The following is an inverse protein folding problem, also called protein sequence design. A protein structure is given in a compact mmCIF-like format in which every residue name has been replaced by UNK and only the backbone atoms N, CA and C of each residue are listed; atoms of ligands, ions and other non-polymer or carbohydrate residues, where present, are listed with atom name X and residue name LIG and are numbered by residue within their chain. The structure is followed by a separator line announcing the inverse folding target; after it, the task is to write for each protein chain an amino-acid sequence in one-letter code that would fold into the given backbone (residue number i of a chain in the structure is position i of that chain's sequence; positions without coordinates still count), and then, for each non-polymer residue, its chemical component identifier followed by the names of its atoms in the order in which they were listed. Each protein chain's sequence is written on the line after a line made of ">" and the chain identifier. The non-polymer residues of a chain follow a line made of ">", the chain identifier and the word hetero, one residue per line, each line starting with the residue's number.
data_IF_978809111365
#
_entry.id   IF_978809111365
#
_cell.length_a   1.000
_cell.length_b   1.000
_cell.length_c   1.000
_cell.angle_alpha   90.00
_cell.angle_beta   90.00
_cell.angle_gamma   90.00
#
_symmetry.space_group_name_H-M   'P 1'
#
loop_
_entity.id
_entity.type
_entity.pdbx_description
1 polymer ?
#
# COMPACT_ATOMS: atom_id res chain seq x y z
N UNK A 1 15.24 7.49 17.14
CA UNK A 1 15.22 7.75 15.94
C UNK A 1 13.63 8.09 15.53
N UNK A 2 13.66 8.95 15.16
CA UNK A 2 12.00 8.98 14.10
C UNK A 2 12.73 8.50 12.96
N UNK A 3 11.73 7.60 11.57
CA UNK A 3 12.05 7.47 10.37
C UNK A 3 10.92 8.40 10.10
N UNK A 4 10.88 9.03 9.28
CA UNK A 4 10.06 9.83 8.51
C UNK A 4 9.12 8.55 7.36
N UNK A 5 7.67 8.83 7.67
CA UNK A 5 7.10 8.16 6.85
C UNK A 5 7.26 8.20 4.78
N UNK A 6 7.58 7.33 4.13
CA UNK A 6 8.36 7.42 3.17
C UNK A 6 7.32 6.91 2.02
N UNK A 7 7.19 6.12 0.85
CA UNK A 7 6.75 5.74 -0.16
C UNK A 7 5.82 4.19 0.48
N UNK A 8 4.89 4.06 -0.23
CA UNK A 8 4.26 2.89 0.75
C UNK A 8 3.60 1.90 -1.09
N UNK A 9 4.03 1.19 -0.73
CA UNK A 9 4.20 -0.14 -1.77
C UNK A 9 2.55 -0.63 -1.71
N UNK A 10 2.26 -1.45 -2.39
CA UNK A 10 0.86 -2.65 -3.01
C UNK A 10 1.43 -3.39 -3.48
N UNK A 11 1.27 -4.51 -3.25
CA UNK A 11 1.50 -5.85 -3.56
C UNK A 11 0.28 -6.91 -3.80
N UNK A 12 -0.12 -7.18 -4.29
CA UNK A 12 -1.18 -8.16 -4.62
C UNK A 12 -1.21 -9.51 -3.28
N UNK A 13 -0.26 -9.65 -2.85
CA UNK A 13 0.07 -10.72 -1.83
C UNK A 13 1.15 -10.42 -0.83
N UNK A 14 0.98 -11.30 0.06
CA UNK A 14 2.24 -11.16 1.20
C UNK A 14 3.67 -12.30 0.70
N UNK A 15 3.72 -13.25 -0.35
CA UNK A 15 5.06 -13.50 -0.69
C UNK A 15 5.24 -13.28 -2.03
N UNK A 16 5.58 -11.83 -2.02
CA UNK A 16 6.24 -11.38 -3.29
C UNK A 16 7.97 -11.33 -2.85
N UNK A 17 8.82 -11.53 -4.46
CA UNK A 17 9.74 -11.04 -3.85
C UNK A 17 10.19 -9.45 -3.40
N UNK A 18 9.88 -8.92 -4.48
CA UNK A 18 9.76 -7.69 -4.15
C UNK A 18 9.64 -6.48 -2.64
N UNK A 19 8.99 -7.55 -1.56
CA UNK A 19 8.89 -7.49 -0.57
C UNK A 19 10.05 -7.54 0.34
N UNK A 20 10.88 -8.02 0.22
CA UNK A 20 12.34 -8.13 0.77
C UNK A 20 13.11 -7.16 0.71
N UNK A 21 13.28 -6.60 -0.87
CA UNK A 21 13.85 -5.32 -0.96
C UNK A 21 13.34 -4.02 -0.61
N UNK A 22 11.92 -3.76 -0.50
CA UNK A 22 11.30 -2.75 -0.49
C UNK A 22 11.72 -2.87 1.24
N UNK A 23 11.35 -3.45 2.11
CA UNK A 23 11.49 -3.11 3.40
C UNK A 23 12.72 -3.18 3.97
N UNK A 24 13.89 -3.21 3.28
CA UNK A 24 15.20 -2.86 3.90
C UNK A 24 15.49 -1.41 3.36
N UNK A 25 14.36 -0.40 3.03
CA UNK A 25 14.51 0.99 3.01
C UNK A 25 13.83 1.88 4.08
N UNK A 26 14.58 2.57 4.74
CA UNK A 26 14.05 3.80 5.71
C UNK A 26 12.32 4.11 5.41
N UNK A 27 11.85 4.25 6.21
CA UNK A 27 10.61 4.49 6.55
C UNK A 27 9.53 4.41 5.20
N UNK A 28 10.28 3.34 4.52
CA UNK A 28 9.06 2.39 3.04
C UNK A 28 8.09 1.51 3.86
N UNK A 29 7.33 1.11 3.58
CA UNK A 29 6.28 0.06 3.93
C UNK A 29 5.67 -0.29 2.74
N UNK A 30 5.08 -1.99 2.81
CA UNK A 30 4.05 -2.51 1.86
C UNK A 30 3.08 -2.51 2.67
N UNK A 31 1.64 -3.06 1.21
CA UNK A 31 0.70 -3.44 2.15
C UNK A 31 -0.44 -4.27 1.49
N UNK A 32 -1.17 -4.73 1.54
CA UNK A 32 -1.77 -5.66 -0.12
C UNK A 32 -3.36 -5.29 0.14
N UNK A 33 -3.91 -5.05 -1.10
CA UNK A 33 -5.73 -4.61 -0.72
C UNK A 33 -6.39 -4.97 0.29
N UNK A 34 -6.35 -6.51 0.49
CA UNK A 34 -7.34 -6.59 1.98
C UNK A 34 -6.61 -6.03 3.11
N UNK A 35 -5.66 -5.80 3.38
CA UNK A 35 -5.30 -5.38 4.67
C UNK A 35 -4.40 -3.72 4.46
N UNK A 36 -4.84 -3.20 3.62
CA UNK A 36 -4.79 -1.36 3.42
C UNK A 36 -5.38 -1.24 4.91
N UNK A 37 -4.62 -0.30 5.10
CA UNK A 37 -5.12 0.56 6.91
C UNK A 37 -5.01 2.04 6.46
N UNK A 38 -5.94 3.12 7.33
CA UNK A 38 -6.15 4.56 6.60
C UNK A 38 -4.79 4.86 7.72
N UNK A 39 -4.42 4.69 8.60
CA UNK A 39 -2.70 5.15 9.38
C UNK A 39 -1.69 4.66 8.51
N UNK A 40 -1.80 3.90 7.49
CA UNK A 40 -1.12 3.37 6.65
C UNK A 40 -0.78 4.60 5.49
N UNK A 41 -2.04 4.93 4.69
CA UNK A 41 -2.63 5.75 3.49
C UNK A 41 -2.75 7.57 4.24
N UNK A 42 -2.64 7.92 6.01
CA UNK A 42 -2.40 8.92 6.13
C UNK A 42 -1.80 8.90 7.16
N UNK A 43 -0.57 8.58 7.26
CA UNK A 43 0.33 9.13 8.66
C UNK A 43 0.23 10.41 9.25
N UNK A 44 -0.23 10.36 10.49
CA UNK A 44 -0.29 11.70 11.08
C UNK A 44 -1.60 12.38 11.15
N UNK A 45 -3.01 11.46 10.32
CA UNK A 45 -4.14 11.97 10.27
C UNK A 45 -3.96 12.89 8.77
N UNK A 46 -2.69 13.05 7.84
CA UNK A 46 -2.59 14.09 7.02
C UNK A 46 -2.56 12.87 6.06
N UNK A 47 -3.82 13.82 5.20
CA UNK A 47 -4.28 12.75 3.90
C UNK A 47 -3.46 12.96 2.55
N UNK A 48 -3.27 11.53 2.23
CA UNK A 48 -2.36 11.90 0.86
C UNK A 48 -0.75 11.28 1.00
N UNK A 49 -0.60 9.86 0.80
CA UNK A 49 0.89 9.15 0.88
C UNK A 49 0.90 8.52 -0.23
N UNK A 50 2.33 8.74 -0.95
CA UNK A 50 2.81 8.45 -2.47
C UNK A 50 2.57 6.65 -2.04
N UNK A 51 1.57 6.44 -2.88
CA UNK A 51 1.22 4.54 -3.14
C UNK A 51 1.52 4.52 -4.25
N UNK A 52 2.60 3.21 -4.41
CA UNK A 52 2.85 2.91 -5.75
C UNK A 52 2.43 1.13 -5.99
N UNK A 53 1.50 1.28 -6.94
CA UNK A 53 0.51 -0.11 -6.66
C UNK A 53 1.25 -1.17 -7.69
N UNK A 54 0.93 -2.42 -8.12
CA UNK A 54 1.10 -3.26 -9.01
C UNK A 54 0.00 -3.36 -9.64
N UNK A 55 -0.22 -3.65 -10.87
CA UNK A 55 -1.28 -3.69 -12.06
C UNK A 55 -2.08 -5.05 -11.18
N UNK A 56 -1.93 -6.05 -10.56
CA UNK A 56 -2.52 -7.17 -10.07
C UNK A 56 -3.39 -6.93 -8.81
N UNK A 57 -2.89 -6.07 -7.80
CA UNK A 57 -2.96 -4.96 -6.67
C UNK A 57 -4.06 -3.71 -6.67
N UNK A 58 -3.96 -3.53 -8.20
CA UNK A 58 -5.26 -2.46 -8.33
C UNK A 58 -6.13 -3.32 -9.04
N UNK A 59 -6.29 -4.71 -9.82
CA UNK A 59 -7.28 -5.12 -10.35
C UNK A 59 -8.21 -5.51 -9.30
N UNK A 60 -7.43 -6.26 -7.83
CA UNK A 60 -8.09 -7.02 -6.80
C UNK A 60 -8.62 -5.50 -5.94
N UNK A 61 -8.27 -4.46 -6.07
CA UNK A 61 -8.55 -3.22 -5.36
C UNK A 61 -9.83 -2.94 -6.00
N UNK A 62 -10.03 -2.95 -7.20
CA UNK A 62 -11.31 -2.86 -8.29
C UNK A 62 -11.72 -3.77 -7.86
N UNK A 63 -12.02 -5.39 -7.96
CA UNK A 63 -12.77 -5.98 -7.53
C UNK A 63 -13.51 -6.00 -5.84
N UNK A 64 -12.93 -5.34 -4.76
CA UNK A 64 -12.91 -4.95 -3.75
C UNK A 64 -13.82 -3.82 -3.89
N UNK A 65 -13.73 -2.56 -4.19
CA UNK A 65 -14.51 -1.61 -4.01
C UNK A 65 -15.07 -1.56 -5.56
N UNK A 66 -15.83 -2.42 -5.99
CA UNK A 66 -16.78 -2.40 -6.99
C UNK A 66 -17.87 -1.40 -6.88
N UNK A 67 -18.20 -0.54 -7.27
CA UNK A 67 -19.12 0.74 -7.45
C UNK A 67 -20.27 0.06 -8.35
N UNK A 68 -21.07 -0.23 -7.93
CA UNK A 68 -22.22 -0.53 -9.11
C UNK A 68 -22.77 0.59 -9.42
N UNK A 69 -23.02 0.77 -10.69
CA UNK A 69 -23.53 1.70 -11.22
C UNK A 69 -24.68 1.04 -11.40
N UNK A 70 -26.07 2.08 -11.01
CA UNK A 70 -27.48 1.76 -11.52
C UNK A 70 -27.75 1.58 -12.80
#
# INVERSE_FOLDING_TARGET
>A
YVTPKSVLFMFSGTHVPAIKAVNNFPGVEYTTPVTLNILQLAPGGNPGRLLVLTESALTKLNELYKVMKP
#
